data_IF_772322951246
#
_entry.id   IF_772322951246
#
_cell.length_a   1.000
_cell.length_b   1.000
_cell.length_c   1.000
_cell.angle_alpha   90.00
_cell.angle_beta   90.00
_cell.angle_gamma   90.00
#
_symmetry.space_group_name_H-M   'P 1'
#
loop_
_entity.id
_entity.type
_entity.pdbx_description
1 polymer ?
#
# COMPACT_ATOMS: atom_id res chain seq x y z
N UNK A 1 -37.00 7.36 17.65
CA UNK A 1 -36.34 7.74 16.82
C UNK A 1 -36.18 6.81 15.54
N UNK A 2 -36.48 7.47 14.66
CA UNK A 2 -36.97 6.78 12.86
C UNK A 2 -35.15 5.97 12.79
N UNK A 3 -35.16 4.57 13.36
CA UNK A 3 -33.65 3.74 12.84
C UNK A 3 -33.84 3.70 11.96
N UNK A 4 -33.59 4.51 10.68
CA UNK A 4 -33.57 3.79 9.18
C UNK A 4 -32.39 2.69 9.51
N UNK A 5 -33.46 1.58 8.91
CA UNK A 5 -32.19 0.13 8.49
C UNK A 5 -31.05 0.69 7.30
N UNK A 6 -29.98 0.19 7.49
CA UNK A 6 -28.78 0.28 6.74
C UNK A 6 -28.28 -0.97 5.88
N UNK A 7 -28.05 -1.04 5.35
CA UNK A 7 -27.23 -2.44 5.08
C UNK A 7 -25.33 -1.70 4.75
N UNK A 8 -24.86 -3.09 5.47
CA UNK A 8 -23.68 -3.02 5.78
C UNK A 8 -22.90 -2.73 4.15
N UNK A 9 -22.07 -2.05 3.80
CA UNK A 9 -21.08 -2.67 2.18
C UNK A 9 -19.58 -2.64 2.85
N UNK A 10 -19.12 -3.55 2.18
CA UNK A 10 -17.62 -3.55 2.95
C UNK A 10 -16.62 -2.61 2.02
N UNK A 11 -15.67 -2.37 2.64
CA UNK A 11 -14.87 -1.58 2.76
C UNK A 11 -13.16 -1.50 2.94
N UNK A 12 -12.19 -1.35 2.44
CA UNK A 12 -10.80 -1.71 2.63
C UNK A 12 -10.31 -1.25 4.11
N UNK A 13 -10.58 -0.69 5.09
CA UNK A 13 -11.19 -0.30 6.03
C UNK A 13 -11.51 -1.36 7.01
N UNK A 14 -11.96 -2.39 6.62
CA UNK A 14 -13.05 -3.35 7.50
C UNK A 14 -11.66 -4.69 7.29
N UNK A 15 -11.05 -4.82 6.01
CA UNK A 15 -9.68 -5.84 6.25
C UNK A 15 -9.13 -5.74 7.07
N UNK A 16 -9.02 -7.19 7.86
CA UNK A 16 -7.75 -7.49 8.94
C UNK A 16 -6.57 -7.88 8.15
N UNK A 17 -6.41 -7.94 6.97
CA UNK A 17 -5.21 -8.42 6.38
C UNK A 17 -5.28 -10.13 6.27
N UNK A 18 -6.11 -10.96 6.36
CA UNK A 18 -6.22 -12.31 6.45
C UNK A 18 -7.11 -12.23 5.43
N UNK A 19 -7.36 -12.29 4.17
CA UNK A 19 -8.25 -13.21 3.50
C UNK A 19 -9.36 -14.15 3.70
N UNK A 20 -9.17 -14.93 4.41
CA UNK A 20 -9.75 -16.27 5.45
C UNK A 20 -10.55 -15.49 6.35
N UNK A 21 -10.10 -14.66 6.85
CA UNK A 21 -11.09 -13.73 7.97
C UNK A 21 -11.67 -12.89 7.34
N UNK A 22 -11.44 -11.85 6.04
CA UNK A 22 -11.97 -10.67 5.80
C UNK A 22 -13.09 -11.34 4.91
N UNK A 23 -12.85 -12.25 4.12
CA UNK A 23 -14.29 -13.61 3.24
C UNK A 23 -14.98 -13.95 4.18
N UNK A 24 -14.50 -14.37 5.44
CA UNK A 24 -16.02 -14.85 6.47
C UNK A 24 -16.64 -13.41 6.94
N UNK A 25 -15.83 -11.96 7.31
CA UNK A 25 -16.76 -11.01 7.82
C UNK A 25 -17.47 -10.31 6.03
N UNK A 26 -17.48 -10.49 5.17
CA UNK A 26 -17.91 -10.00 3.60
C UNK A 26 -19.53 -11.04 4.14
N UNK A 27 -19.11 -12.29 4.27
CA UNK A 27 -20.37 -13.12 4.28
C UNK A 27 -21.36 -13.06 5.42
N UNK A 28 -20.70 -12.81 6.73
CA UNK A 28 -21.26 -11.79 7.77
C UNK A 28 -22.11 -11.17 7.32
N UNK A 29 -21.69 -9.88 6.25
CA UNK A 29 -22.49 -8.97 6.10
C UNK A 29 -23.27 -9.18 5.25
N UNK A 30 -23.12 -10.30 4.19
CA UNK A 30 -23.76 -10.66 3.41
C UNK A 30 -25.08 -11.38 4.17
N UNK A 31 -24.96 -11.84 5.41
CA UNK A 31 -26.07 -12.58 5.87
C UNK A 31 -27.45 -11.52 7.01
N UNK A 32 -26.35 -10.28 7.44
CA UNK A 32 -26.58 -9.57 7.88
C UNK A 32 -27.78 -8.41 7.23
N UNK A 33 -27.34 -8.02 5.81
CA UNK A 33 -27.59 -7.33 4.83
C UNK A 33 -29.38 -8.06 4.32
N UNK A 34 -29.48 -9.35 4.36
CA UNK A 34 -30.49 -10.25 4.21
C UNK A 34 -31.78 -9.99 5.33
N UNK A 35 -30.89 -10.02 6.45
CA UNK A 35 -31.74 -9.79 7.58
C UNK A 35 -32.38 -7.84 7.78
N UNK A 36 -31.44 -7.39 6.96
CA UNK A 36 -32.21 -5.66 6.55
C UNK A 36 -33.46 -6.02 5.89
N UNK A 37 -33.11 -6.61 4.62
CA UNK A 37 -33.78 -7.03 3.83
C UNK A 37 -35.66 -7.54 3.96
N UNK A 38 -35.11 -8.33 5.12
CA UNK A 38 -36.35 -8.49 6.07
C UNK A 38 -37.40 -7.73 6.11
N UNK A 39 -36.34 -6.80 7.15
CA UNK A 39 -37.23 -5.70 7.95
C UNK A 39 -37.91 -4.67 6.68
N UNK A 40 -36.87 -4.24 5.96
CA UNK A 40 -37.13 -3.00 4.85
C UNK A 40 -38.46 -3.70 3.77
N UNK A 41 -38.14 -4.76 3.23
CA UNK A 41 -39.41 -5.93 2.74
C UNK A 41 -41.00 -6.25 3.42
N UNK A 42 -40.56 -5.88 4.48
CA UNK A 42 -41.87 -6.45 5.40
C UNK A 42 -41.90 -7.90 5.39
N UNK A 43 -41.11 -9.02 5.39
CA UNK A 43 -41.21 -10.22 4.74
C UNK A 43 -41.34 -11.29 6.30
N UNK A 44 -41.40 -10.72 7.42
CA UNK A 44 -42.54 -11.41 8.88
C UNK A 44 -41.19 -11.85 9.36
N UNK A 45 -41.95 -12.44 10.96
CA UNK A 45 -41.08 -12.99 11.86
C UNK A 45 -40.04 -14.29 11.92
N UNK A 46 -40.81 -15.18 10.78
CA UNK A 46 -40.58 -16.44 10.63
C UNK A 46 -39.23 -16.06 9.47
N UNK A 47 -39.10 -15.65 8.33
CA UNK A 47 -38.26 -15.45 7.86
C UNK A 47 -37.03 -14.75 8.18
N UNK A 48 -37.20 -13.54 9.35
CA UNK A 48 -36.88 -13.04 10.15
C UNK A 48 -35.09 -14.13 10.84
N UNK A 49 -36.02 -15.04 11.71
CA UNK A 49 -35.88 -15.62 12.73
C UNK A 49 -34.50 -17.00 12.06
N UNK A 50 -35.06 -17.20 11.12
CA UNK A 50 -34.35 -17.94 9.50
C UNK A 50 -33.05 -17.68 9.50
N UNK A 51 -33.11 -16.29 8.75
CA UNK A 51 -31.46 -15.66 8.38
C UNK A 51 -30.94 -15.48 10.10
N UNK A 52 -31.99 -15.12 11.29
CA UNK A 52 -30.45 -14.61 12.38
C UNK A 52 -30.37 -16.19 13.13
N UNK A 53 -30.92 -17.31 12.88
CA UNK A 53 -30.29 -18.46 12.97
C UNK A 53 -29.12 -18.81 12.03
N UNK A 54 -29.42 -18.69 11.08
CA UNK A 54 -28.01 -18.46 10.17
C UNK A 54 -26.99 -17.96 10.40
N UNK A 55 -27.18 -17.02 10.85
CA UNK A 55 -26.18 -15.80 11.12
C UNK A 55 -25.30 -16.09 12.79
N UNK A 56 -26.40 -16.89 13.51
CA UNK A 56 -25.27 -17.34 14.69
C UNK A 56 -24.91 -18.62 14.78
N UNK A 57 -25.18 -19.37 14.03
CA UNK A 57 -24.74 -20.47 13.11
C UNK A 57 -23.44 -20.48 12.34
N UNK A 58 -22.93 -19.54 11.65
CA UNK A 58 -22.07 -18.45 10.33
C UNK A 58 -21.20 -18.05 11.74
N UNK A 59 -21.65 -17.55 12.70
CA UNK A 59 -20.70 -16.61 14.07
C UNK A 59 -19.85 -17.22 14.26
N UNK A 60 -20.31 -18.56 14.82
CA UNK A 60 -19.77 -19.68 15.60
C UNK A 60 -18.36 -20.42 14.65
N UNK A 61 -18.87 -20.01 13.67
CA UNK A 61 -17.69 -21.05 12.89
C UNK A 61 -16.50 -19.91 12.74
N UNK A 62 -17.19 -18.27 12.33
CA UNK A 62 -16.36 -17.39 12.46
C UNK A 62 -15.30 -17.55 13.48
N UNK A 63 -15.75 -17.51 14.75
CA UNK A 63 -15.25 -17.07 15.96
C UNK A 63 -14.26 -18.47 16.19
N UNK A 64 -14.53 -19.29 15.88
CA UNK A 64 -13.64 -20.51 16.18
C UNK A 64 -12.12 -20.13 15.04
N UNK A 65 -11.95 -19.89 13.62
CA UNK A 65 -11.16 -19.81 13.08
C UNK A 65 -10.39 -18.30 13.59
N UNK A 66 -10.68 -17.37 13.69
CA UNK A 66 -10.46 -16.32 14.20
C UNK A 66 -9.49 -16.17 15.59
N UNK A 67 -10.15 -17.35 16.57
CA UNK A 67 -9.54 -17.38 17.92
C UNK A 67 -8.31 -18.05 17.76
N UNK A 68 -8.72 -19.30 16.70
CA UNK A 68 -6.95 -19.88 16.45
C UNK A 68 -6.04 -19.18 15.96
N UNK A 69 -6.78 -18.49 14.86
CA UNK A 69 -5.91 -17.31 14.13
C UNK A 69 -5.37 -16.59 14.98
N UNK A 70 -5.76 -15.91 15.91
CA UNK A 70 -4.99 -15.16 16.68
C UNK A 70 -3.90 -15.92 17.96
N UNK A 71 -4.49 -17.19 18.33
CA UNK A 71 -3.17 -18.41 18.78
C UNK A 71 -2.15 -18.70 18.07
N UNK A 72 -2.33 -18.65 16.57
CA UNK A 72 -0.89 -18.44 16.06
C UNK A 72 0.05 -18.09 16.22
N UNK A 73 -0.17 -16.35 16.46
CA UNK A 73 0.36 -15.47 16.81
C UNK A 73 1.02 -15.20 18.74
N UNK A 74 0.24 -15.94 19.14
CA UNK A 74 0.13 -15.74 20.93
C UNK A 74 -0.38 -14.12 20.59
N UNK A 75 -1.43 -14.02 20.28
CA UNK A 75 -2.24 -12.25 21.17
C UNK A 75 -2.59 -12.59 22.09
N UNK A 76 -2.20 -11.58 22.67
CA UNK A 76 -1.99 -11.23 24.59
C UNK A 76 -3.80 -11.15 25.01
N UNK A 77 -4.36 -10.32 23.76
CA UNK A 77 -5.89 -10.23 24.20
C UNK A 77 -6.71 -11.31 23.49
N UNK A 78 -6.01 -12.11 23.61
CA UNK A 78 -7.49 -13.20 23.17
C UNK A 78 -8.25 -13.70 23.96
N UNK A 79 -8.17 -13.66 25.56
CA UNK A 79 -8.96 -14.50 26.44
C UNK A 79 -10.38 -13.18 26.35
N UNK A 80 -10.16 -11.90 26.52
CA UNK A 80 -11.11 -10.51 26.74
C UNK A 80 -12.00 -11.32 24.76
N UNK A 81 -10.81 -10.78 23.79
CA UNK A 81 -11.67 -11.73 22.96
C UNK A 81 -12.73 -12.28 23.09
N UNK A 82 -12.35 -13.74 23.24
CA UNK A 82 -13.13 -14.70 23.73
C UNK A 82 -14.30 -14.46 24.38
N UNK A 83 -14.35 -13.86 25.45
CA UNK A 83 -15.28 -13.74 26.04
C UNK A 83 -16.45 -12.12 25.27
N UNK A 84 -15.69 -11.11 24.58
CA UNK A 84 -16.40 -10.23 24.12
C UNK A 84 -17.43 -11.57 22.94
N UNK A 85 -16.89 -12.61 22.12
CA UNK A 85 -17.83 -13.27 21.55
C UNK A 85 -18.94 -13.75 22.26
N UNK A 86 -18.54 -14.61 23.72
CA UNK A 86 -19.53 -15.36 23.76
C UNK A 86 -20.99 -14.12 24.39
N UNK A 87 -20.75 -13.13 24.91
CA UNK A 87 -21.59 -11.87 25.36
C UNK A 87 -22.47 -12.06 23.44
N UNK A 88 -21.70 -11.64 22.62
CA UNK A 88 -22.86 -11.93 21.39
C UNK A 88 -23.65 -13.35 21.02
N UNK A 89 -23.08 -14.22 21.23
CA UNK A 89 -23.64 -15.51 21.43
C UNK A 89 -24.58 -15.90 22.21
N UNK A 90 -24.61 -15.31 23.69
CA UNK A 90 -25.76 -15.03 24.52
C UNK A 90 -26.78 -14.27 24.08
N UNK A 91 -26.38 -13.33 23.39
CA UNK A 91 -27.15 -11.80 23.18
C UNK A 91 -28.30 -12.32 21.70
N UNK A 92 -27.39 -13.60 20.70
CA UNK A 92 -28.56 -14.08 19.65
C UNK A 92 -29.12 -15.29 19.86
N UNK A 93 -28.38 -15.98 21.13
CA UNK A 93 -29.63 -16.52 21.47
C UNK A 93 -30.40 -16.50 22.45
N UNK A 94 -30.65 -15.56 22.96
CA UNK A 94 -31.55 -14.95 23.79
C UNK A 94 -32.87 -14.23 22.68
N UNK A 95 -31.98 -13.64 21.57
CA UNK A 95 -33.33 -13.33 20.66
C UNK A 95 -34.01 -14.62 19.83
N UNK A 96 -33.57 -15.36 19.25
CA UNK A 96 -33.73 -16.50 18.90
C UNK A 96 -34.63 -17.15 19.84
N UNK A 97 -34.56 -17.31 20.92
CA UNK A 97 -35.34 -17.93 22.03
C UNK A 97 -36.82 -17.29 21.74
N UNK A 98 -36.73 -15.93 22.33
CA UNK A 98 -38.09 -15.08 21.97
C UNK A 98 -38.44 -15.13 21.01
N UNK A 99 -38.24 -15.05 19.25
CA UNK A 99 -38.74 -15.40 18.22
C UNK A 99 -39.53 -16.47 18.05
N UNK A 100 -39.74 -17.76 18.82
CA UNK A 100 -40.51 -18.73 19.07
C UNK A 100 -41.38 -18.41 20.63
N UNK A 101 -40.97 -17.51 21.29
CA UNK A 101 -42.44 -17.09 21.62
C UNK A 101 -43.87 -16.37 21.64
N UNK A 102 -44.69 -16.02 22.53
CA UNK A 102 -45.79 -15.36 22.02
C UNK A 102 -45.69 -13.80 22.29
N UNK A 103 -44.17 -13.35 22.39
CA UNK A 103 -43.86 -12.09 22.46
C UNK A 103 -42.28 -11.90 22.35
N UNK A 104 -42.21 -12.10 20.59
CA UNK A 104 -41.21 -11.72 19.93
C UNK A 104 -40.23 -10.55 20.17
N UNK A 105 -38.80 -10.17 19.76
CA UNK A 105 -38.52 -9.44 19.54
C UNK A 105 -38.83 -8.02 18.43
N UNK A 106 -38.39 -6.55 18.49
CA UNK A 106 -38.35 -5.92 17.75
C UNK A 106 -37.41 -5.93 16.71
N UNK A 107 -37.98 -6.59 15.55
CA UNK A 107 -37.16 -6.91 14.67
C UNK A 107 -35.85 -5.54 13.95
N UNK A 108 -36.49 -4.42 14.00
CA UNK A 108 -35.40 -3.09 14.43
C UNK A 108 -34.52 -3.09 15.54
N UNK A 109 -34.89 -3.33 16.44
CA UNK A 109 -33.61 -3.57 17.63
C UNK A 109 -32.66 -4.53 17.59
N UNK A 110 -33.13 -5.99 17.30
CA UNK A 110 -31.98 -6.86 16.40
C UNK A 110 -31.45 -6.74 15.41
N UNK A 111 -31.98 -6.10 14.40
CA UNK A 111 -30.86 -5.68 13.54
C UNK A 111 -30.52 -4.23 13.50
N UNK A 112 -30.92 -2.89 14.79
CA UNK A 112 -29.56 -2.28 15.00
C UNK A 112 -28.56 -2.68 16.20
N UNK A 113 -28.73 -3.67 16.61
CA UNK A 113 -27.98 -4.29 17.99
C UNK A 113 -26.91 -5.16 16.98
N UNK A 114 -27.34 -6.09 15.65
CA UNK A 114 -26.21 -6.72 14.83
C UNK A 114 -25.53 -6.16 14.43
N UNK A 115 -25.73 -4.96 13.09
CA UNK A 115 -24.91 -3.75 12.80
C UNK A 115 -24.05 -3.40 13.36
N UNK A 116 -24.52 -2.93 14.93
CA UNK A 116 -23.55 -1.92 16.15
C UNK A 116 -22.39 -2.67 16.12
N UNK A 117 -22.82 -4.02 16.71
CA UNK A 117 -21.99 -5.11 17.48
C UNK A 117 -20.88 -5.59 16.19
N UNK A 118 -21.19 -6.04 14.85
CA UNK A 118 -20.48 -6.10 14.07
C UNK A 118 -19.91 -5.24 13.35
N UNK A 119 -19.94 -3.84 13.29
CA UNK A 119 -19.26 -2.84 13.17
C UNK A 119 -18.29 -2.52 14.02
N UNK A 120 -18.44 -3.00 15.22
CA UNK A 120 -17.76 -2.28 16.40
C UNK A 120 -16.61 -3.62 16.42
N UNK A 121 -17.29 -4.79 16.27
CA UNK A 121 -16.06 -5.87 16.48
C UNK A 121 -15.11 -5.56 15.21
N UNK A 122 -15.27 -5.59 14.09
CA UNK A 122 -14.07 -5.46 12.67
C UNK A 122 -13.88 -4.84 12.83
N UNK A 123 -14.06 -3.51 12.71
CA UNK A 123 -13.48 -2.44 12.86
C UNK A 123 -12.58 -1.99 14.45
N UNK A 124 -13.12 -2.15 15.93
CA UNK A 124 -11.89 -2.04 16.65
C UNK A 124 -11.81 -2.96 17.21
N UNK A 125 -12.54 -4.21 17.23
CA UNK A 125 -12.12 -5.44 18.36
C UNK A 125 -11.30 -6.33 17.58
N UNK A 126 -11.32 -6.62 16.00
CA UNK A 126 -10.47 -7.46 15.82
C UNK A 126 -9.09 -7.01 15.08
N UNK A 127 -9.35 -5.30 14.57
CA UNK A 127 -7.71 -4.70 14.55
C UNK A 127 -6.73 -4.34 15.42
N UNK A 128 -7.48 -4.55 16.60
CA UNK A 128 -6.03 -4.54 17.54
C UNK A 128 -5.42 -6.30 17.65
N UNK A 129 -5.66 -7.21 17.42
CA UNK A 129 -4.83 -8.30 16.93
C UNK A 129 -3.84 -8.09 15.66
N UNK A 130 -4.85 -7.42 14.68
CA UNK A 130 -3.75 -7.08 13.50
C UNK A 130 -3.14 -6.51 13.42
N UNK A 131 -3.13 -5.30 14.27
CA UNK A 131 -2.32 -4.17 15.01
C UNK A 131 -0.97 -4.67 15.63
N UNK A 132 -1.41 -5.51 16.23
CA UNK A 132 -0.30 -6.44 17.30
C UNK A 132 0.74 -7.61 16.66
N UNK A 133 -0.19 -7.88 15.64
CA UNK A 133 0.33 -8.84 15.15
C UNK A 133 1.59 -8.16 13.99
N UNK A 134 1.29 -6.95 13.17
CA UNK A 134 2.06 -5.96 12.19
C UNK A 134 3.12 -5.45 13.54
N UNK A 135 2.66 -5.20 14.45
CA UNK A 135 4.33 -4.55 15.12
C UNK A 135 4.81 -6.00 16.20
N UNK A 136 4.50 -7.03 15.99
CA UNK A 136 5.24 -8.19 15.90
C UNK A 136 6.30 -8.18 15.14
N UNK A 137 6.24 -8.14 14.10
CA UNK A 137 6.76 -8.91 12.40
C UNK A 137 7.73 -7.21 12.68
N UNK A 138 7.19 -5.79 12.55
CA UNK A 138 8.15 -4.77 12.56
C UNK A 138 9.27 -5.06 13.61
N UNK A 139 8.38 -5.11 14.95
CA UNK A 139 9.48 -5.43 16.36
C UNK A 139 10.75 -6.41 15.79
N UNK A 140 10.65 -7.71 15.14
CA UNK A 140 11.16 -8.85 14.29
C UNK A 140 12.93 -8.27 13.73
N UNK A 141 12.54 -7.33 12.75
CA UNK A 141 12.70 -7.23 11.22
C UNK A 141 13.55 -5.53 12.32
N UNK A 142 13.25 -4.92 13.03
CA UNK A 142 13.81 -3.83 13.87
C UNK A 142 14.98 -4.08 14.96
N UNK A 143 14.75 -5.46 15.23
CA UNK A 143 16.08 -5.77 16.48
C UNK A 143 16.81 -7.15 15.24
N UNK A 144 16.49 -6.76 14.18
CA UNK A 144 17.11 -7.85 13.29
C UNK A 144 18.59 -6.53 12.63
N UNK A 145 17.50 -5.61 12.19
CA UNK A 145 18.37 -4.16 11.89
C UNK A 145 19.47 -3.68 12.69
N UNK A 146 18.77 -3.34 13.98
CA UNK A 146 19.06 -2.52 14.96
C UNK A 146 20.83 -3.78 15.52
N UNK A 147 20.77 -4.65 15.47
CA UNK A 147 21.55 -5.73 16.18
C UNK A 147 22.66 -5.63 14.60
N UNK A 148 22.77 -5.58 13.55
CA UNK A 148 23.56 -4.70 12.64
C UNK A 148 23.93 -3.80 12.23
N UNK A 149 23.39 -2.52 13.11
CA UNK A 149 24.08 -1.39 12.93
C UNK A 149 25.43 -0.94 12.95
N UNK A 150 25.97 0.22 11.90
CA UNK A 150 26.72 0.62 12.56
C UNK A 150 27.12 2.37 12.30
N UNK A 151 27.66 2.56 13.40
CA UNK A 151 27.76 4.21 13.41
C UNK A 151 28.42 4.67 12.59
N UNK A 152 29.81 4.12 12.08
CA UNK A 152 30.63 4.66 11.64
C UNK A 152 29.94 4.58 9.48
N UNK A 153 29.21 3.84 9.35
CA UNK A 153 28.84 3.72 8.13
C UNK A 153 27.45 4.60 7.88
N UNK A 154 27.18 4.67 9.29
CA UNK A 154 25.76 5.68 9.33
C UNK A 154 26.20 7.06 8.97
N UNK A 155 27.51 7.62 9.73
CA UNK A 155 28.00 8.29 9.79
C UNK A 155 28.76 9.11 7.58
N UNK A 156 29.17 7.76 7.64
CA UNK A 156 29.72 7.99 5.89
C UNK A 156 28.34 7.96 5.26
N UNK A 157 27.44 7.12 5.37
CA UNK A 157 26.46 7.82 4.74
C UNK A 157 25.52 8.70 4.54
N UNK A 158 25.66 9.52 5.02
CA UNK A 158 24.93 10.56 5.73
C UNK A 158 25.79 11.56 4.64
N UNK A 159 26.82 11.56 4.67
CA UNK A 159 27.53 12.42 3.22
C UNK A 159 27.31 12.08 2.03
N UNK A 160 26.69 11.26 1.26
CA UNK A 160 25.89 10.84 0.07
C UNK A 160 24.70 12.09 0.31
N UNK A 161 24.10 12.03 0.71
CA UNK A 161 23.14 13.00 1.00
C UNK A 161 23.07 14.74 1.31
N UNK A 162 22.34 15.34 0.50
CA UNK A 162 22.46 16.63 1.13
C UNK A 162 21.22 16.54 2.35
N UNK A 163 20.11 16.06 2.03
CA UNK A 163 19.26 16.07 3.58
C UNK A 163 19.69 14.95 4.45
N UNK A 164 19.15 15.20 5.87
CA UNK A 164 19.08 14.74 6.39
C UNK A 164 18.49 13.14 6.43
N UNK A 165 19.26 12.29 6.26
CA UNK A 165 18.51 10.66 6.39
C UNK A 165 18.84 10.06 8.31
N UNK A 166 17.77 9.55 7.95
CA UNK A 166 17.94 8.47 9.60
C UNK A 166 18.26 6.99 9.33
N UNK A 167 19.89 6.62 9.19
CA UNK A 167 19.80 5.25 8.58
C UNK A 167 19.97 4.53 10.10
N UNK A 168 20.00 2.93 9.59
CA UNK A 168 21.10 2.20 10.89
C UNK A 168 22.72 2.17 10.65
N UNK A 169 22.94 2.97 9.48
CA UNK A 169 24.49 1.87 9.13
C UNK A 169 24.67 0.99 8.23
N UNK A 170 23.20 0.30 7.54
CA UNK A 170 24.19 -1.61 7.60
C UNK A 170 24.07 -0.96 6.01
N UNK A 171 24.87 -2.26 5.20
CA UNK A 171 25.11 -2.09 3.40
C UNK A 171 24.06 -2.54 3.23
N UNK A 172 23.79 -1.93 1.57
CA UNK A 172 22.47 -2.41 1.17
C UNK A 172 21.95 -3.68 0.73
N UNK A 173 22.96 -4.72 0.41
CA UNK A 173 23.39 -5.70 0.22
C UNK A 173 22.64 -6.77 1.47
N UNK A 174 23.15 -6.21 2.51
CA UNK A 174 22.47 -6.96 3.92
C UNK A 174 21.02 -6.51 4.04
N UNK A 175 20.80 -5.33 4.00
CA UNK A 175 19.23 -5.01 3.93
C UNK A 175 18.73 -5.50 3.13
N UNK A 176 19.26 -6.39 1.99
CA UNK A 176 18.61 -6.99 0.75
C UNK A 176 18.05 -8.09 1.53
N UNK A 177 19.63 -8.88 1.98
CA UNK A 177 19.39 -9.72 1.95
C UNK A 177 18.37 -10.55 3.87
N UNK A 178 18.04 -9.47 4.56
CA UNK A 178 17.42 -9.19 5.61
C UNK A 178 15.98 -9.08 4.93
N UNK A 179 15.56 -8.17 3.94
CA UNK A 179 14.62 -7.98 3.15
C UNK A 179 13.75 -9.62 2.58
N UNK A 180 14.63 -10.43 2.05
CA UNK A 180 14.75 -11.64 1.38
C UNK A 180 13.82 -12.72 2.65
N UNK A 181 14.80 -12.50 3.53
CA UNK A 181 14.74 -13.53 4.43
C UNK A 181 13.37 -13.67 5.68
N UNK A 182 13.19 -12.42 5.82
CA UNK A 182 11.76 -11.95 6.40
C UNK A 182 10.88 -11.98 5.68
N UNK A 183 10.87 -11.78 4.41
CA UNK A 183 10.01 -12.20 3.57
C UNK A 183 9.18 -13.43 3.41
N UNK A 184 9.83 -14.68 3.72
CA UNK A 184 9.52 -15.84 3.82
C UNK A 184 8.44 -16.33 4.64
N UNK A 185 8.34 -16.15 5.88
CA UNK A 185 7.36 -15.90 6.89
C UNK A 185 6.27 -15.16 6.46
N UNK A 186 6.12 -14.24 5.76
CA UNK A 186 5.42 -13.21 5.12
C UNK A 186 4.57 -14.27 3.65
N UNK A 187 4.48 -14.97 3.13
CA UNK A 187 4.36 -15.14 1.76
C UNK A 187 2.90 -15.93 1.97
N UNK A 188 2.55 -16.61 2.89
CA UNK A 188 1.15 -16.80 3.30
C UNK A 188 -0.01 -15.49 3.64
N UNK A 189 0.57 -14.11 3.51
CA UNK A 189 -0.12 -12.99 3.62
C UNK A 189 -0.35 -12.21 2.43
N UNK A 190 -1.57 -11.78 2.51
CA UNK A 190 -2.21 -11.13 0.97
C UNK A 190 -1.48 -9.80 0.92
N UNK A 191 -1.25 -9.18 -0.51
CA UNK A 191 -1.36 -8.16 -0.58
C UNK A 191 -1.80 -6.91 0.56
N UNK A 192 -3.06 -7.01 1.15
CA UNK A 192 -3.26 -5.63 1.89
C UNK A 192 -2.38 -5.45 3.01
N UNK A 193 -2.03 -7.09 3.87
CA UNK A 193 -1.49 -7.30 4.82
C UNK A 193 0.40 -6.76 4.78
N UNK A 194 1.09 -6.92 3.35
CA UNK A 194 2.49 -6.52 3.20
C UNK A 194 2.07 -5.04 3.13
N UNK A 195 1.20 -4.49 2.19
CA UNK A 195 1.28 -3.08 2.04
C UNK A 195 1.38 -2.15 3.60
N UNK A 196 0.12 -3.17 4.40
CA UNK A 196 0.12 -2.41 6.14
C UNK A 196 1.40 -2.38 6.35
N UNK A 197 2.56 -3.55 6.41
CA UNK A 197 3.31 -3.27 6.89
C UNK A 197 4.71 -2.58 6.42
N UNK A 198 4.57 -2.13 4.92
CA UNK A 198 5.28 -1.64 4.01
C UNK A 198 5.13 0.08 4.19
N UNK A 199 4.01 -0.15 4.74
CA UNK A 199 3.76 1.88 5.46
C UNK A 199 3.98 2.08 6.61
N UNK A 200 3.71 0.95 7.79
CA UNK A 200 4.66 1.50 8.46
C UNK A 200 6.67 1.66 8.71
N UNK A 201 6.75 0.67 7.79
CA UNK A 201 8.32 1.01 7.26
C UNK A 201 8.97 2.10 6.76
N UNK A 202 7.94 2.75 5.68
CA UNK A 202 8.15 3.87 5.57
C UNK A 202 7.69 4.95 6.58
N UNK A 203 6.75 4.71 7.00
CA UNK A 203 6.14 5.76 8.14
C UNK A 203 7.58 5.99 9.10
N UNK A 204 8.61 5.22 9.11
CA UNK A 204 9.82 5.75 10.30
C UNK A 204 10.98 6.65 9.39
N UNK A 205 10.50 6.40 8.51
CA UNK A 205 11.88 7.31 7.55
C UNK A 205 13.10 6.80 7.78
N UNK A 206 13.33 6.09 8.12
CA UNK A 206 14.54 5.14 8.24
C UNK A 206 15.00 4.62 6.74
N UNK A 207 16.02 4.97 5.98
CA UNK A 207 16.78 4.45 4.75
C UNK A 207 16.29 3.13 4.55
N UNK A 208 16.80 1.84 5.47
CA UNK A 208 17.03 0.57 5.52
C UNK A 208 15.80 0.38 5.55
N UNK A 209 14.32 0.62 6.43
CA UNK A 209 13.39 0.21 6.99
C UNK A 209 12.68 -0.15 5.45
N UNK A 210 12.84 1.44 4.76
CA UNK A 210 12.08 1.97 3.30
C UNK A 210 12.29 1.47 2.58
N UNK A 211 14.21 0.49 2.19
CA UNK A 211 14.44 -0.20 1.49
C UNK A 211 13.54 -1.57 1.07
N UNK A 212 13.76 -2.03 2.66
CA UNK A 212 12.59 -3.71 3.10
C UNK A 212 11.25 -3.11 2.05
N UNK A 213 10.63 -1.75 2.83
CA UNK A 213 9.46 -1.64 2.48
C UNK A 213 9.55 -1.98 0.56
N UNK A 214 9.95 -0.69 -0.24
CA UNK A 214 10.43 -1.04 -1.42
C UNK A 214 10.38 -2.86 -2.35
N UNK A 215 11.21 -3.49 -1.46
CA UNK A 215 11.64 -4.31 -1.81
C UNK A 215 10.20 -5.84 -1.58
N UNK A 216 9.81 -5.27 -0.68
CA UNK A 216 8.06 -5.66 -0.20
C UNK A 216 7.17 -5.57 -1.17
N UNK A 217 6.86 -4.36 -1.09
CA UNK A 217 6.00 -3.89 -2.22
C UNK A 217 5.81 -4.27 -3.91
N UNK A 218 7.20 -4.38 -4.25
CA UNK A 218 7.73 -4.81 -5.47
C UNK A 218 7.82 -6.38 -5.55
N UNK A 219 7.47 -7.43 -4.78
CA UNK A 219 7.38 -9.08 -4.57
C UNK A 219 5.76 -9.18 -4.73
N UNK A 220 5.08 -8.21 -3.93
CA UNK A 220 3.68 -8.30 -4.59
C UNK A 220 3.25 -7.18 -6.15
N UNK A 221 3.81 -7.22 -6.89
CA UNK A 221 3.67 -6.72 -7.88
C UNK A 221 2.86 -7.46 -8.85
N UNK A 222 2.72 -9.00 -8.76
CA UNK A 222 1.61 -9.82 -9.07
C UNK A 222 0.29 -9.99 -8.86
N UNK A 223 0.22 -9.27 -7.84
CA UNK A 223 -1.28 -9.00 -7.38
C UNK A 223 -1.88 -7.70 -7.60
N UNK A 224 -1.02 -6.69 -8.40
CA UNK A 224 -1.28 -4.76 -8.51
C UNK A 224 -2.74 -4.87 -9.11
N UNK A 225 -3.50 -4.25 -8.55
CA UNK A 225 -4.75 -3.94 -8.64
C UNK A 225 -4.67 -2.45 -9.31
N UNK A 226 -5.68 -1.28 -10.10
CA UNK A 226 -5.45 0.13 -10.69
C UNK A 226 -5.20 0.91 -9.36
N UNK A 227 -5.97 0.38 -7.95
CA UNK A 227 -6.30 1.39 -7.55
C UNK A 227 -5.01 1.66 -6.34
N UNK A 228 -4.00 0.73 -6.51
CA UNK A 228 -2.68 0.94 -5.81
C UNK A 228 -1.85 1.82 -6.17
N UNK A 229 -2.16 2.53 -6.81
CA UNK A 229 -1.20 4.13 -7.58
C UNK A 229 -1.62 5.23 -6.36
N UNK A 230 -2.77 5.01 -5.31
CA UNK A 230 -3.34 5.66 -4.47
C UNK A 230 -2.10 5.74 -3.07
N UNK A 231 -2.19 4.20 -2.92
CA UNK A 231 -1.34 4.06 -1.90
C UNK A 231 0.56 4.12 -2.11
N UNK A 232 0.69 4.44 -3.70
CA UNK A 232 2.35 4.26 -3.76
C UNK A 232 2.08 6.35 -4.16
N UNK A 233 1.19 6.82 -4.56
CA UNK A 233 0.89 8.26 -4.27
C UNK A 233 1.32 8.76 -2.99
N UNK A 234 0.48 7.89 -1.97
CA UNK A 234 0.38 8.29 -0.62
C UNK A 234 1.77 7.96 -0.28
N UNK A 235 2.05 6.73 0.07
CA UNK A 235 3.40 6.51 0.29
C UNK A 235 4.85 7.67 -0.10
N UNK A 236 4.64 8.16 -1.11
CA UNK A 236 5.50 9.02 -1.94
C UNK A 236 5.48 10.75 -1.30
N UNK A 237 3.79 10.71 -1.14
CA UNK A 237 3.67 12.09 -0.40
C UNK A 237 3.97 12.39 0.78
N UNK A 238 3.91 11.13 1.50
CA UNK A 238 3.91 11.62 3.20
C UNK A 238 5.44 11.38 3.74
N UNK A 239 5.95 9.88 3.06
CA UNK A 239 7.08 9.44 3.84
C UNK A 239 8.33 8.78 2.73
N UNK A 240 8.58 9.29 1.63
CA UNK A 240 9.63 9.36 0.75
C UNK A 240 10.63 10.69 1.06
N UNK A 241 11.15 11.28 1.50
CA UNK A 241 11.98 12.10 1.83
C UNK A 241 13.60 12.12 1.13
N UNK A 242 13.96 11.06 0.48
CA UNK A 242 15.26 11.43 -0.22
C UNK A 242 15.14 10.62 -1.51
N UNK A 243 16.63 10.62 -2.27
CA UNK A 243 16.65 10.58 -3.48
C UNK A 243 16.99 8.59 -3.76
N UNK A 244 17.30 8.51 -2.57
CA UNK A 244 17.75 6.91 -2.84
C UNK A 244 16.37 6.54 -2.44
N UNK A 245 15.42 6.55 -1.81
CA UNK A 245 14.33 5.47 -1.27
C UNK A 245 13.55 5.94 -2.27
N UNK A 246 13.13 7.00 -2.89
CA UNK A 246 12.61 7.65 -4.10
C UNK A 246 12.73 6.90 -4.92
N UNK A 247 14.09 6.58 -6.08
CA UNK A 247 14.62 6.15 -7.04
C UNK A 247 14.55 4.26 -6.89
N UNK A 248 14.72 3.78 -5.74
CA UNK A 248 14.71 2.50 -5.21
C UNK A 248 12.60 2.00 -5.54
N UNK A 249 12.04 2.74 -4.92
CA UNK A 249 11.07 2.50 -5.02
C UNK A 249 10.28 2.85 -6.33
N UNK A 250 10.41 3.58 -7.07
CA UNK A 250 10.12 4.19 -8.48
C UNK A 250 10.74 3.35 -9.49
N UNK A 251 11.62 2.95 -9.39
CA UNK A 251 12.32 2.12 -10.54
C UNK A 251 11.62 0.89 -10.42
N UNK A 252 11.03 0.51 -9.51
CA UNK A 252 10.72 -1.47 -9.49
C UNK A 252 9.43 -1.50 -9.15
N UNK A 253 8.66 -0.75 -8.00
CA UNK A 253 7.43 -0.76 -7.73
C UNK A 253 6.53 -0.25 -8.51
N UNK A 254 7.02 1.17 -8.80
CA UNK A 254 5.78 1.99 -9.38
C UNK A 254 5.93 1.92 -11.14
N UNK A 255 7.55 1.14 -11.36
CA UNK A 255 7.69 0.54 -12.49
C UNK A 255 7.06 -0.43 -13.31
N UNK A 256 7.07 -0.85 -12.37
CA UNK A 256 6.30 -2.41 -12.51
C UNK A 256 4.85 -2.67 -12.52
N UNK A 257 4.18 -1.61 -11.87
CA UNK A 257 2.70 -1.27 -11.64
C UNK A 257 2.62 -0.46 -13.29
N UNK A 258 3.58 0.73 -13.94
CA UNK A 258 3.07 1.48 -15.22
C UNK A 258 3.31 0.55 -16.17
N UNK A 259 4.15 -0.83 -16.49
CA UNK A 259 4.26 -1.81 -17.04
C UNK A 259 2.28 -2.78 -17.04
N UNK A 260 2.25 -2.92 -15.79
CA UNK A 260 1.01 -3.92 -15.49
C UNK A 260 0.09 -3.19 -16.39
N UNK A 261 -0.22 -1.67 -15.89
CA UNK A 261 -1.40 -0.51 -16.14
C UNK A 261 -0.94 0.59 -17.23
N UNK A 262 -0.75 0.55 -18.36
CA UNK A 262 0.37 1.33 -18.96
C UNK A 262 -1.51 2.75 -19.39
N UNK A 263 -2.37 2.48 -18.71
CA UNK A 263 -3.77 3.37 -19.22
C UNK A 263 -3.00 4.34 -17.56
N UNK A 264 -2.69 3.80 -16.28
CA UNK A 264 -2.61 4.93 -15.50
C UNK A 264 -1.43 5.73 -15.71
N UNK A 265 -0.49 5.27 -16.63
CA UNK A 265 0.59 6.53 -16.94
C UNK A 265 -0.11 8.13 -17.13
N UNK A 266 -0.84 8.39 -17.10
CA UNK A 266 -1.30 9.47 -16.96
C UNK A 266 -1.32 10.38 -15.89
N UNK A 267 -1.27 9.67 -14.43
CA UNK A 267 -1.40 9.86 -13.19
C UNK A 267 -0.03 10.41 -13.21
N UNK A 268 0.91 9.52 -13.23
CA UNK A 268 2.16 10.22 -13.43
C UNK A 268 2.66 11.68 -13.80
N UNK A 269 2.06 11.83 -14.67
CA UNK A 269 2.32 13.28 -15.27
C UNK A 269 1.49 14.14 -14.50
N UNK A 270 0.62 13.56 -13.50
CA UNK A 270 -0.01 14.13 -12.48
C UNK A 270 0.83 14.42 -11.41
N UNK A 271 1.75 13.73 -11.31
CA UNK A 271 2.80 13.81 -10.62
C UNK A 271 3.88 14.99 -10.28
N UNK A 272 4.11 14.78 -11.84
CA UNK A 272 5.34 16.10 -12.49
C UNK A 272 4.88 17.61 -12.11
N UNK A 273 3.50 17.65 -11.44
CA UNK A 273 3.08 19.19 -11.59
C UNK A 273 2.95 19.30 -9.77
N UNK A 274 2.96 18.24 -8.71
CA UNK A 274 2.88 18.29 -7.56
C UNK A 274 4.22 19.21 -6.73
N UNK A 275 3.30 20.07 -6.07
CA UNK A 275 4.84 20.80 -4.92
C UNK A 275 5.64 20.00 -4.52
N UNK A 276 5.53 18.78 -4.26
CA UNK A 276 6.51 18.02 -4.47
C UNK A 276 7.10 17.56 -4.63
N UNK A 277 8.34 17.73 -4.55
CA UNK A 277 9.59 17.54 -5.30
C UNK A 277 10.09 15.98 -5.35
N UNK A 278 9.66 15.12 -4.44
CA UNK A 278 9.90 13.59 -4.65
C UNK A 278 8.93 13.13 -5.47
N UNK A 279 7.51 13.90 -5.94
CA UNK A 279 6.55 13.21 -6.40
C UNK A 279 7.15 13.97 -8.26
N UNK A 280 7.42 15.04 -8.22
CA UNK A 280 7.75 15.47 -9.24
C UNK A 280 9.24 14.43 -10.03
N UNK A 281 9.66 14.14 -8.98
CA UNK A 281 11.09 13.16 -9.39
C UNK A 281 10.56 11.73 -9.69
N UNK A 282 9.69 11.24 -9.08
CA UNK A 282 8.97 9.71 -9.42
C UNK A 282 8.53 10.03 -10.72
N UNK A 283 8.06 11.13 -10.81
CA UNK A 283 6.80 10.92 -12.45
C UNK A 283 8.29 10.52 -13.60
N UNK A 284 9.50 11.08 -13.38
CA UNK A 284 10.47 10.75 -14.38
C UNK A 284 10.91 9.43 -14.25
N UNK A 285 11.11 8.81 -12.75
CA UNK A 285 12.21 7.98 -12.43
C UNK A 285 11.53 6.48 -12.31
N UNK A 286 10.14 6.53 -12.45
CA UNK A 286 9.46 5.52 -12.70
C UNK A 286 9.35 4.72 -13.88
N UNK A 287 9.83 5.54 -14.44
CA UNK A 287 9.48 5.41 -16.39
C UNK A 287 11.33 4.69 -16.72
N UNK A 288 12.33 5.15 -16.12
CA UNK A 288 13.76 4.64 -16.09
C UNK A 288 13.92 2.56 -16.82
N UNK A 289 13.50 1.95 -15.69
CA UNK A 289 13.21 0.87 -16.05
C UNK A 289 12.29 0.27 -17.33
N UNK A 290 11.41 0.77 -17.55
CA UNK A 290 10.21 0.11 -18.36
C UNK A 290 11.11 1.01 -19.80
N UNK A 291 11.98 2.26 -19.95
CA UNK A 291 12.39 3.09 -20.89
C UNK A 291 13.70 2.04 -21.19
N UNK A 292 14.77 1.50 -20.56
CA UNK A 292 16.01 0.12 -21.37
C UNK A 292 15.12 -1.25 -21.86
N UNK A 293 13.54 -0.67 -22.09
CA UNK A 293 13.11 -1.83 -23.19
C UNK A 293 12.79 -1.12 -24.30
N UNK A 294 13.08 0.11 -24.38
CA UNK A 294 12.15 1.47 -25.30
C UNK A 294 11.07 1.69 -24.91
N UNK A 295 10.11 1.28 -24.11
CA UNK A 295 8.52 1.30 -23.48
C UNK A 295 8.52 3.29 -23.24
N UNK A 296 7.46 3.14 -23.48
CA UNK A 296 6.57 4.57 -22.97
C UNK A 296 7.53 5.87 -23.63
N UNK A 297 8.24 6.20 -24.57
CA UNK A 297 8.60 6.65 -25.33
C UNK A 297 8.16 8.33 -25.09
N UNK A 298 6.98 8.17 -26.23
CA UNK A 298 5.87 9.63 -25.85
C UNK A 298 5.68 10.26 -24.73
N UNK A 299 5.07 8.84 -23.60
CA UNK A 299 5.15 9.83 -22.30
C UNK A 299 6.10 9.98 -21.42
N UNK A 300 7.14 9.55 -21.49
CA UNK A 300 8.36 10.14 -21.19
C UNK A 300 8.92 11.29 -21.68
N UNK A 301 8.78 11.80 -22.80
CA UNK A 301 9.20 12.89 -23.37
C UNK A 301 8.28 14.33 -22.78
N UNK A 302 7.07 13.89 -22.54
CA UNK A 302 5.97 14.54 -22.29
C UNK A 302 5.85 14.81 -20.55
N UNK A 303 6.59 14.04 -19.95
CA UNK A 303 6.66 13.75 -18.43
C UNK A 303 8.18 15.35 -18.34
N UNK A 304 9.19 14.82 -19.61
CA UNK A 304 10.43 15.35 -19.39
C UNK A 304 10.15 17.32 -19.51
N UNK A 305 8.65 17.37 -20.96
CA UNK A 305 8.31 18.57 -20.75
C UNK A 305 7.80 19.44 -19.92
N UNK A 306 6.71 19.31 -18.73
CA UNK A 306 6.42 19.38 -17.68
C UNK A 306 7.70 19.95 -16.67
N UNK A 307 8.95 19.08 -16.48
CA UNK A 307 9.72 19.41 -15.58
C UNK A 307 10.73 20.02 -16.25
N UNK A 308 11.16 20.37 -17.44
CA UNK A 308 12.11 21.10 -18.45
C UNK A 308 12.83 21.98 -17.48
N UNK A 309 12.29 23.33 -16.78
CA UNK A 309 12.53 23.73 -15.98
C UNK A 309 12.41 23.95 -14.72
N UNK A 310 12.61 22.47 -14.28
CA UNK A 310 12.13 22.53 -12.78
C UNK A 310 13.52 23.26 -12.11
N UNK A 311 13.12 23.87 -10.92
CA UNK A 311 14.45 24.22 -10.49
C UNK A 311 15.27 23.12 -9.34
N UNK A 312 14.74 22.40 -9.16
CA UNK A 312 14.95 21.32 -7.56
C UNK A 312 16.21 20.26 -8.68
N UNK A 313 17.46 20.70 -7.80
CA UNK A 313 18.17 19.43 -9.10
C UNK A 313 18.43 17.90 -8.91
N UNK A 314 17.33 17.80 -7.60
CA UNK A 314 17.12 16.17 -7.59
C UNK A 314 15.90 15.80 -8.37
N UNK A 315 15.33 16.95 -9.38
CA UNK A 315 13.88 16.78 -10.63
C UNK A 315 15.01 16.64 -11.60
N UNK A 316 15.45 17.81 -11.68
CA UNK A 316 16.78 17.54 -12.47
C UNK A 316 17.29 16.71 -13.32
N UNK A 317 17.98 15.80 -12.43
CA UNK A 317 18.67 14.34 -12.17
C UNK A 317 18.07 13.12 -13.01
N UNK A 318 16.85 13.61 -12.28
CA UNK A 318 15.54 12.15 -12.50
C UNK A 318 15.31 12.35 -13.67
N UNK A 319 14.62 13.54 -14.82
CA UNK A 319 14.09 13.19 -16.06
C UNK A 319 15.34 13.25 -16.67
N UNK A 320 16.89 13.86 -16.47
CA UNK A 320 17.81 13.84 -17.42
C UNK A 320 18.75 12.09 -17.60
N UNK A 321 18.08 11.86 -16.11
CA UNK A 321 18.42 10.35 -16.60
C UNK A 321 17.43 9.38 -16.94
N UNK A 322 16.44 9.79 -17.54
CA UNK A 322 15.12 9.36 -17.77
C UNK A 322 15.71 9.29 -19.42
N UNK A 323 16.12 10.77 -19.76
CA UNK A 323 16.72 10.59 -21.14
C UNK A 323 17.63 10.07 -21.58
N UNK A 324 18.47 10.38 -20.75
CA UNK A 324 19.51 9.37 -20.59
C UNK A 324 19.21 7.57 -21.08
N UNK A 325 18.45 7.10 -20.30
CA UNK A 325 18.07 5.89 -20.79
C UNK A 325 17.32 5.48 -21.92
N UNK A 326 16.54 6.75 -22.36
CA UNK A 326 16.40 6.36 -23.64
C UNK A 326 16.49 6.10 -24.68
N UNK A 327 17.87 6.99 -24.61
CA UNK A 327 18.79 7.50 -25.57
C UNK A 327 19.50 6.07 -26.04
N UNK A 328 19.43 4.75 -24.93
CA UNK A 328 20.13 4.11 -25.74
C UNK A 328 19.27 3.09 -26.62
N UNK A 329 17.87 3.30 -26.92
CA UNK A 329 17.13 2.58 -27.75
C UNK A 329 16.63 3.64 -28.70
N UNK A 330 16.05 4.85 -28.40
CA UNK A 330 15.83 5.95 -29.48
C UNK A 330 16.69 7.52 -28.94
N UNK A 331 18.21 7.06 -29.66
CA UNK A 331 19.29 8.15 -29.59
C UNK A 331 18.47 9.60 -30.69
N UNK A 332 18.16 9.07 -31.55
CA UNK A 332 17.55 10.18 -32.46
C UNK A 332 17.15 11.05 -31.94
N UNK A 333 15.37 10.35 -31.42
CA UNK A 333 14.37 11.11 -30.89
C UNK A 333 14.97 12.06 -29.80
N UNK A 334 15.42 11.54 -28.92
CA UNK A 334 16.13 12.06 -27.52
C UNK A 334 17.06 13.02 -28.06
N UNK A 335 17.71 13.09 -29.20
CA UNK A 335 18.79 13.97 -29.55
C UNK A 335 17.77 15.15 -30.44
N UNK A 336 17.28 14.96 -30.60
CA UNK A 336 16.24 15.94 -31.48
C UNK A 336 15.35 17.18 -30.61
N UNK A 337 14.90 16.22 -29.89
CA UNK A 337 14.35 16.97 -28.00
C UNK A 337 15.51 17.83 -27.04
N UNK A 338 16.62 16.98 -27.09
CA UNK A 338 17.48 18.15 -26.51
C UNK A 338 17.55 19.09 -27.26
N UNK A 339 17.81 18.97 -28.49
CA UNK A 339 18.13 20.34 -29.72
C UNK A 339 16.96 21.31 -29.37
N UNK A 340 15.98 20.68 -29.43
CA UNK A 340 15.13 21.71 -29.25
C UNK A 340 14.65 22.44 -28.51
N UNK A 341 14.98 22.00 -26.99
CA UNK A 341 14.92 22.53 -25.92
C UNK A 341 16.42 22.84 -25.38
N UNK A 342 17.15 23.15 -26.16
CA UNK A 342 18.90 23.15 -25.47
C UNK A 342 19.24 24.31 -24.80
N UNK A 343 18.70 26.03 -25.05
CA UNK A 343 18.17 26.95 -24.55
C UNK A 343 17.77 27.37 -23.13
N UNK A 344 16.82 26.37 -23.15
CA UNK A 344 16.20 26.38 -21.42
C UNK A 344 16.14 25.26 -20.59
N UNK A 345 16.77 24.18 -21.33
CA UNK A 345 16.62 23.11 -20.16
C UNK A 345 18.09 23.34 -19.52
N UNK A 346 17.99 23.26 -18.05
CA UNK A 346 19.05 23.15 -17.30
C UNK A 346 20.44 22.45 -17.74
N UNK A 347 21.58 22.64 -17.53
CA UNK A 347 22.58 22.11 -17.82
C UNK A 347 23.24 20.58 -17.43
N UNK A 348 22.77 20.95 -15.71
CA UNK A 348 22.74 19.07 -15.25
C UNK A 348 21.99 18.11 -16.00
N UNK A 349 20.12 18.80 -16.39
CA UNK A 349 19.86 17.68 -17.05
C UNK A 349 19.98 17.36 -18.39
N UNK A 350 20.58 18.35 -19.43
CA UNK A 350 21.89 18.31 -20.89
C UNK A 350 22.46 17.19 -20.51
N UNK A 351 23.56 17.16 -19.74
CA UNK A 351 24.64 16.88 -19.19
C UNK A 351 24.09 15.16 -19.21
N UNK A 352 22.73 14.69 -18.21
CA UNK A 352 22.57 13.22 -18.04
C UNK A 352 22.15 12.78 -19.35
N UNK A 353 21.16 13.54 -20.03
CA UNK A 353 20.48 13.31 -21.02
C UNK A 353 21.05 12.92 -22.60
N UNK A 354 22.65 13.39 -22.41
CA UNK A 354 23.40 13.43 -23.35
C UNK A 354 24.91 12.52 -22.91
N UNK A 355 24.94 11.27 -21.77
CA UNK A 355 25.74 11.12 -21.50
C UNK A 355 26.18 9.88 -22.17
N UNK A 356 25.33 9.08 -22.48
CA UNK A 356 25.81 7.51 -23.70
C UNK A 356 25.82 8.06 -24.98
N UNK A 357 25.40 9.57 -25.54
CA UNK A 357 25.65 9.41 -27.06
C UNK A 357 26.90 9.51 -27.48
N UNK A 358 27.26 9.52 -28.92
CA UNK A 358 28.82 9.68 -29.54
C UNK A 358 28.85 10.78 -29.24
N UNK A 359 30.18 10.96 -29.19
CA UNK A 359 31.26 12.15 -28.88
C UNK A 359 30.71 13.60 -29.74
N UNK A 360 30.57 13.41 -31.08
CA UNK A 360 30.38 14.56 -32.05
C UNK A 360 28.98 14.84 -31.69
N UNK A 361 27.70 14.34 -31.48
CA UNK A 361 26.57 14.35 -30.19
C UNK A 361 26.61 15.06 -29.54
N UNK A 362 27.69 14.94 -28.26
CA UNK A 362 27.72 15.36 -27.53
C UNK A 362 28.58 17.04 -27.39
N UNK A 363 29.12 17.24 -28.30
CA UNK A 363 29.42 18.39 -28.66
C UNK A 363 28.85 19.12 -29.52
N UNK A 364 28.12 19.19 -30.05
CA UNK A 364 26.79 19.55 -30.68
C UNK A 364 25.81 19.83 -29.65
N UNK A 365 25.62 19.39 -29.25
CA UNK A 365 24.75 19.27 -27.68
C UNK A 365 25.29 20.22 -26.62
N UNK A 366 26.73 20.63 -26.55
CA UNK A 366 27.39 21.45 -25.74
C UNK A 366 27.80 22.51 -26.05
N UNK A 367 27.67 22.82 -27.85
CA UNK A 367 27.95 23.93 -28.00
C UNK A 367 26.96 25.01 -27.76
N UNK A 368 27.23 26.85 -27.71
CA UNK A 368 26.57 28.11 -26.76
C UNK A 368 25.33 28.07 -27.60
#
# INVERSE_FOLDING_TARGET
>A
MDHKIEKIEWSSEMSIGSKIIDDDHKTLFSIYNSLADCVLEQKGNNSFAEILSAMTDYSLTHFKKEEQYMESFSYPGIDGHKEFHKEYIKSVAFFNSRFLSSNPPDVYEVTHFLKTWWENHILNIDKKYEDFKLSSILSIIRQELQSMSNREHAASGQQFFKEKVKMYGIRSADVTKIAKSQYKSLLHKDKSSIFGICSKLFESQILEESMIACEWSYMKRKEFEEEDIDTFFFWLSNHVTNWAVCDTFCNHTVGAFAERFPNKISDLKSWAYNPNKWLRRAAAVSLIVPARSGKFLSQSIQICDILLTDADDMVQKGYGWLLKVLSDTHQKEVFEYVMANKESMPRTSLRYAIEKMPGDLKKIAMQK
#
